data_IF_048511586104
#
_entry.id   IF_048511586104
#
_cell.length_a   1.000
_cell.length_b   1.000
_cell.length_c   1.000
_cell.angle_alpha   90.00
_cell.angle_beta   90.00
_cell.angle_gamma   90.00
#
_symmetry.space_group_name_H-M   'P 1'
#
loop_
_entity.id
_entity.type
_entity.pdbx_description
1 polymer ?
#
# COMPACT_ATOMS: atom_id res chain seq x y z
N UNK A 1 -2.43 19.40 19.17
CA UNK A 1 -1.61 17.94 19.68
C UNK A 1 -2.29 16.57 18.52
N UNK A 2 -2.21 16.22 18.11
CA UNK A 2 -1.92 14.71 17.02
C UNK A 2 -1.32 13.79 17.69
N UNK A 3 -2.05 12.57 18.15
CA UNK A 3 -1.33 11.34 18.61
C UNK A 3 -1.15 10.25 17.39
N UNK A 4 -0.55 9.85 16.60
CA UNK A 4 -0.37 8.93 15.70
C UNK A 4 -0.06 7.41 16.12
N UNK A 5 -0.46 6.35 16.11
CA UNK A 5 -0.29 5.06 16.27
C UNK A 5 -0.20 4.38 15.13
N UNK A 6 1.07 4.75 14.43
CA UNK A 6 1.85 3.52 13.55
C UNK A 6 1.57 2.00 13.42
N UNK A 7 0.72 1.24 12.99
CA UNK A 7 1.07 -0.36 13.51
C UNK A 7 2.06 -1.05 12.82
N UNK A 8 2.52 -0.31 11.48
CA UNK A 8 3.84 -1.03 10.75
C UNK A 8 5.24 -0.15 11.34
N UNK A 9 5.80 0.08 11.72
CA UNK A 9 7.34 1.02 11.83
C UNK A 9 7.46 0.60 13.48
N UNK A 10 8.65 -0.42 13.46
CA UNK A 10 9.66 -0.46 14.17
C UNK A 10 10.88 0.83 14.20
N UNK A 11 10.96 1.70 15.00
CA UNK A 11 11.82 2.85 15.54
C UNK A 11 10.79 4.09 14.66
N UNK A 12 9.84 4.32 15.36
CA UNK A 12 8.73 5.35 14.94
C UNK A 12 9.32 6.79 15.07
N UNK A 13 10.19 7.02 15.69
CA UNK A 13 10.57 8.62 16.13
C UNK A 13 11.51 8.99 15.72
N UNK A 14 12.20 8.09 15.07
CA UNK A 14 13.33 8.39 13.69
C UNK A 14 12.97 7.90 12.52
N UNK A 15 12.02 7.54 12.11
CA UNK A 15 11.08 7.48 11.05
C UNK A 15 10.87 8.53 9.87
N UNK A 16 11.32 8.06 8.97
CA UNK A 16 10.86 9.60 7.71
C UNK A 16 9.63 9.84 7.96
N UNK A 17 8.72 9.44 8.35
CA UNK A 17 6.98 10.46 8.80
C UNK A 17 7.30 11.21 9.78
N UNK A 18 8.21 10.60 10.99
CA UNK A 18 8.44 11.27 11.78
C UNK A 18 9.21 12.82 11.55
N UNK A 19 10.27 12.89 10.90
CA UNK A 19 10.95 13.88 10.00
C UNK A 19 10.29 15.02 9.38
N UNK A 20 9.29 14.22 8.91
CA UNK A 20 8.24 15.12 7.82
C UNK A 20 7.27 16.43 8.72
N UNK A 21 6.38 15.58 9.86
CA UNK A 21 5.71 16.15 10.85
C UNK A 21 6.77 16.97 11.37
N UNK A 22 7.58 17.15 12.29
CA UNK A 22 8.51 17.79 12.83
C UNK A 22 9.20 19.22 12.01
N UNK A 23 9.72 18.85 10.49
CA UNK A 23 9.67 19.59 9.77
C UNK A 23 8.59 20.91 9.39
N UNK A 24 7.14 19.95 9.32
CA UNK A 24 6.42 21.01 9.14
C UNK A 24 5.71 21.63 10.96
N UNK A 25 6.64 21.38 11.39
CA UNK A 25 6.26 22.19 12.68
C UNK A 25 4.83 21.76 13.70
N UNK A 26 4.11 21.00 13.33
CA UNK A 26 3.01 20.04 12.95
C UNK A 26 3.12 19.56 14.73
N UNK A 27 2.31 19.93 16.46
CA UNK A 27 2.51 19.13 17.37
C UNK A 27 1.71 17.74 17.68
N UNK A 28 2.94 16.69 17.73
CA UNK A 28 2.19 15.35 17.42
C UNK A 28 3.20 14.45 18.28
N UNK A 29 2.52 13.65 18.63
CA UNK A 29 3.16 12.13 19.23
C UNK A 29 2.93 11.17 18.86
N UNK A 30 4.24 10.04 18.90
CA UNK A 30 3.72 8.75 17.68
C UNK A 30 4.12 7.49 19.31
N UNK A 31 3.04 7.08 18.71
CA UNK A 31 3.12 5.38 19.96
C UNK A 31 3.44 4.55 18.98
N UNK A 32 4.84 4.51 18.28
CA UNK A 32 5.49 2.65 18.19
C UNK A 32 4.40 1.67 18.53
N UNK A 33 3.89 0.88 17.69
CA UNK A 33 3.33 -0.73 17.95
C UNK A 33 3.88 -1.25 17.20
N UNK A 34 4.22 -2.96 17.46
CA UNK A 34 5.02 -4.20 17.05
C UNK A 34 3.82 -4.82 16.24
N UNK A 35 2.66 -3.97 16.36
CA UNK A 35 1.74 -5.13 16.21
C UNK A 35 1.35 -5.39 14.25
N UNK A 36 2.43 -6.23 13.87
CA UNK A 36 2.45 -6.38 12.12
C UNK A 36 1.41 -8.10 12.57
N UNK A 37 0.18 -7.90 12.02
CA UNK A 37 -0.86 -8.81 11.45
C UNK A 37 -0.51 -9.31 10.34
N UNK A 38 0.32 -10.45 10.85
CA UNK A 38 0.99 -11.14 9.35
C UNK A 38 -0.08 -11.66 8.79
N UNK A 39 -1.17 -11.39 7.47
CA UNK A 39 -2.17 -11.49 6.83
C UNK A 39 -1.94 -13.55 6.14
N UNK A 40 -1.02 -13.67 6.85
CA UNK A 40 -0.70 -15.45 6.61
C UNK A 40 -1.46 -16.29 7.38
N UNK A 41 -2.80 -16.53 7.70
CA UNK A 41 -3.32 -16.88 8.63
C UNK A 41 -4.64 -17.41 8.51
N UNK A 42 -4.61 -18.69 8.33
CA UNK A 42 -6.08 -19.89 8.85
C UNK A 42 -6.57 -18.92 10.08
N UNK A 43 -8.00 -19.32 10.17
CA UNK A 43 -8.61 -19.03 10.94
C UNK A 43 -8.17 -18.96 13.16
N UNK A 44 -6.75 -19.82 13.27
CA UNK A 44 -6.23 -19.42 14.53
C UNK A 44 -5.75 -18.36 14.59
N UNK A 45 -4.67 -17.89 13.61
CA UNK A 45 -4.06 -16.51 13.80
C UNK A 45 -4.98 -15.32 14.43
N UNK A 46 -6.39 -15.98 13.54
CA UNK A 46 -7.35 -14.06 13.87
C UNK A 46 -7.62 -14.60 15.04
N UNK A 47 -7.72 -15.75 15.82
CA UNK A 47 -8.51 -16.10 16.92
C UNK A 47 -6.82 -15.59 17.80
N UNK A 48 -5.66 -16.08 17.82
CA UNK A 48 -4.62 -15.36 18.31
C UNK A 48 -3.99 -14.06 18.24
N UNK A 49 -4.54 -13.14 17.18
CA UNK A 49 -3.87 -12.15 16.51
C UNK A 49 -4.60 -11.24 17.23
N UNK A 50 -6.19 -11.42 17.76
CA UNK A 50 -6.66 -10.47 17.84
C UNK A 50 -6.57 -10.00 19.66
N UNK A 51 -6.63 -10.66 20.35
CA UNK A 51 -5.85 -10.30 21.80
C UNK A 51 -4.62 -9.39 21.64
N UNK A 52 -3.56 -9.53 21.10
CA UNK A 52 -2.25 -8.69 21.38
C UNK A 52 -2.77 -7.42 20.54
N UNK A 53 -3.65 -7.38 19.28
CA UNK A 53 -4.07 -6.17 19.13
C UNK A 53 -5.12 -5.59 19.90
N UNK A 54 -5.72 -5.94 20.23
CA UNK A 54 -6.84 -5.69 21.21
C UNK A 54 -5.83 -4.80 22.61
N UNK A 55 -5.04 -5.68 22.96
CA UNK A 55 -4.13 -5.42 24.05
C UNK A 55 -3.06 -3.97 23.88
N UNK A 56 -2.69 -4.25 22.71
CA UNK A 56 -1.95 -2.73 22.34
C UNK A 56 -2.88 -1.93 22.23
N UNK A 57 -3.75 -1.93 21.19
CA UNK A 57 -5.33 -0.56 21.57
C UNK A 57 -5.23 -0.07 22.80
N UNK A 58 -5.60 -1.31 23.69
CA UNK A 58 -6.09 -0.68 25.27
C UNK A 58 -4.87 0.52 25.53
N UNK A 59 -3.92 -0.26 25.74
CA UNK A 59 -2.27 0.65 26.17
C UNK A 59 -2.56 1.54 25.61
N UNK A 60 -2.60 1.50 24.20
CA UNK A 60 -2.44 2.98 23.89
C UNK A 60 -3.20 4.13 23.81
N UNK A 61 -4.77 3.58 24.04
CA UNK A 61 -5.52 4.43 24.10
C UNK A 61 -5.40 4.95 26.10
N UNK A 62 -5.36 4.09 26.53
CA UNK A 62 -4.63 4.25 28.35
C UNK A 62 -3.33 5.55 27.93
N UNK A 63 -1.93 5.04 27.34
CA UNK A 63 -1.08 6.32 27.01
C UNK A 63 -1.88 7.58 26.54
N UNK A 64 -2.29 7.36 25.48
CA UNK A 64 -2.81 8.70 25.06
C UNK A 64 -3.87 9.31 25.41
N UNK A 65 -5.09 9.01 26.05
CA UNK A 65 -5.97 9.72 26.77
C UNK A 65 -5.84 9.98 28.50
N UNK A 66 -5.48 9.17 29.01
CA UNK A 66 -5.52 9.27 30.51
C UNK A 66 -3.47 10.01 30.85
N UNK A 67 -2.58 9.42 30.10
CA UNK A 67 -1.40 9.07 30.89
C UNK A 67 -0.57 10.51 30.10
N UNK A 68 -1.44 11.26 28.60
CA UNK A 68 -0.34 12.40 27.99
C UNK A 68 -1.26 13.30 28.60
N UNK A 69 -0.02 14.21 28.70
CA UNK A 69 -0.09 15.96 28.66
C UNK A 69 0.47 16.51 27.60
N UNK A 70 0.43 17.18 26.95
CA UNK A 70 -1.44 17.63 26.83
C UNK A 70 -1.89 16.69 25.91
N UNK A 71 -3.67 17.04 26.33
CA UNK A 71 -4.26 16.01 26.00
C UNK A 71 -4.56 16.29 23.93
N UNK A 72 -5.00 15.11 23.78
CA UNK A 72 -4.72 14.92 21.89
C UNK A 72 -6.47 15.62 21.53
N UNK A 73 -5.88 16.99 19.93
CA UNK A 73 -7.00 17.12 19.76
C UNK A 73 -7.73 16.18 18.73
N UNK A 74 -6.60 14.88 18.59
CA UNK A 74 -6.82 14.26 17.25
C UNK A 74 -6.30 12.78 17.70
N UNK A 75 -6.91 11.23 17.36
CA UNK A 75 -5.75 10.51 17.51
C UNK A 75 -5.97 9.96 15.92
N UNK A 76 -4.81 9.34 15.05
CA UNK A 76 -4.56 8.77 14.18
C UNK A 76 -3.94 7.89 14.21
N UNK A 77 -5.21 6.41 13.84
CA UNK A 77 -5.11 4.67 14.11
C UNK A 77 -4.99 3.97 12.81
N UNK A 78 -4.50 2.91 12.59
CA UNK A 78 -4.77 2.12 11.34
C UNK A 78 -4.79 0.85 11.84
N UNK A 79 -6.04 0.69 12.61
CA UNK A 79 -7.34 -0.40 12.80
C UNK A 79 -8.50 -0.17 13.24
N UNK A 80 -9.32 -1.30 12.38
CA UNK A 80 -10.96 -0.44 13.16
C UNK A 80 -11.37 -0.98 14.53
N UNK A 81 -10.28 -1.67 14.65
CA UNK A 81 -10.05 -2.71 16.69
C UNK A 81 -9.86 -1.04 17.06
N UNK A 82 -8.70 -0.26 16.83
CA UNK A 82 -8.27 1.07 17.55
C UNK A 82 -9.50 1.66 17.69
N UNK A 83 -9.99 1.82 16.70
CA UNK A 83 -11.09 3.10 16.34
C UNK A 83 -12.53 2.66 17.61
N UNK A 84 -12.89 1.30 17.62
CA UNK A 84 -13.51 0.89 18.86
C UNK A 84 -13.30 1.19 20.32
N UNK A 85 -11.53 0.80 20.52
CA UNK A 85 -11.18 1.02 21.42
C UNK A 85 -10.91 2.71 22.15
N UNK A 86 -10.26 3.74 21.10
CA UNK A 86 -10.66 4.76 21.77
C UNK A 86 -11.96 5.33 21.46
N UNK A 87 -12.66 4.91 21.02
CA UNK A 87 -14.01 5.11 21.42
C UNK A 87 -15.20 5.16 22.20
N UNK A 88 -14.59 3.62 22.75
CA UNK A 88 -15.46 3.37 24.31
C UNK A 88 -14.42 4.35 25.27
N UNK A 89 -12.95 4.32 25.66
CA UNK A 89 -12.63 5.16 26.28
C UNK A 89 -12.94 6.99 26.06
N UNK A 90 -13.10 7.66 24.92
CA UNK A 90 -13.94 8.66 24.73
C UNK A 90 -14.92 9.06 25.46
N UNK A 91 -16.26 7.79 25.75
CA UNK A 91 -17.23 7.65 25.98
C UNK A 91 -17.35 7.83 27.69
N UNK A 92 -16.15 6.50 27.93
CA UNK A 92 -15.84 6.72 29.35
C UNK A 92 -15.85 7.74 30.01
N UNK A 93 -15.08 8.82 29.26
CA UNK A 93 -14.02 9.77 29.97
C UNK A 93 -14.98 11.42 29.62
N UNK A 94 -16.24 10.68 28.82
CA UNK A 94 -17.59 11.94 28.82
C UNK A 94 -16.76 12.81 28.36
N UNK A 95 -15.75 12.86 27.35
CA UNK A 95 -15.27 13.59 26.61
C UNK A 95 -15.71 13.70 25.20
N UNK A 96 -15.78 14.92 24.14
CA UNK A 96 -16.09 15.51 22.94
C UNK A 96 -14.81 14.87 21.95
N UNK A 97 -13.55 14.85 22.70
CA UNK A 97 -12.17 14.78 22.15
C UNK A 97 -11.83 13.67 22.27
N UNK A 98 -10.73 13.31 21.51
CA UNK A 98 -10.29 13.48 20.62
C UNK A 98 -11.28 13.28 19.25
N UNK A 99 -10.85 13.57 18.12
CA UNK A 99 -11.70 13.00 16.73
C UNK A 99 -10.57 11.85 16.59
N UNK A 100 -11.46 10.89 16.20
CA UNK A 100 -10.63 9.78 15.64
C UNK A 100 -10.81 8.82 14.29
N UNK A 101 -9.50 9.40 13.99
CA UNK A 101 -9.64 8.82 12.21
C UNK A 101 -8.64 7.71 12.16
N UNK A 102 -9.66 6.44 11.27
CA UNK A 102 -8.84 5.67 10.65
C UNK A 102 -8.22 5.73 9.72
N UNK A 103 -6.70 5.09 9.35
CA UNK A 103 -5.89 5.30 8.23
C UNK A 103 -5.89 4.55 7.84
N UNK A 104 -6.11 4.45 6.20
CA UNK A 104 -5.70 3.36 5.44
C UNK A 104 -7.00 1.77 4.96
N UNK A 105 -7.87 2.69 5.15
CA UNK A 105 -9.38 1.72 4.87
C UNK A 105 -9.87 1.46 3.82
N UNK A 106 -9.94 -0.32 3.50
CA UNK A 106 -10.13 -1.24 2.22
C UNK A 106 -11.11 -1.54 2.61
N UNK A 107 -12.52 -1.41 1.66
CA UNK A 107 -13.44 -2.54 1.92
C UNK A 107 -13.63 -3.33 0.69
N UNK A 108 -13.36 -4.65 0.60
CA UNK A 108 -13.40 -5.53 0.27
C UNK A 108 -14.92 -6.32 -0.24
N UNK A 109 -15.58 -6.88 -1.46
CA UNK A 109 -16.89 -7.96 -1.09
C UNK A 109 -16.13 -9.21 -0.78
N UNK A 110 -17.29 -10.04 -0.19
CA UNK A 110 -16.84 -11.07 0.11
C UNK A 110 -17.85 -12.03 -1.04
N UNK A 111 -16.79 -13.02 -1.33
CA UNK A 111 -18.37 -13.80 -2.17
C UNK A 111 -19.68 -14.50 -1.54
N UNK A 112 -19.48 -14.59 -0.20
CA UNK A 112 -20.70 -15.45 1.06
C UNK A 112 -21.83 -13.74 1.08
N UNK A 113 -23.08 -13.60 0.76
CA UNK A 113 -24.05 -12.10 1.01
C UNK A 113 -23.77 -12.04 2.56
N UNK A 114 -24.13 -13.68 3.49
CA UNK A 114 -24.48 -13.04 4.42
C UNK A 114 -23.02 -12.69 5.42
N UNK A 115 -21.51 -12.95 4.83
CA UNK A 115 -20.72 -12.40 5.47
C UNK A 115 -20.04 -11.33 5.07
N UNK A 116 -21.06 -10.83 4.13
CA UNK A 116 -20.84 -9.40 3.15
C UNK A 116 -21.63 -7.86 4.22
N UNK A 117 -22.86 -8.58 4.61
CA UNK A 117 -24.34 -7.94 5.56
C UNK A 117 -23.49 -7.86 7.13
N UNK A 118 -23.02 -8.93 7.35
CA UNK A 118 -22.29 -8.97 8.73
C UNK A 118 -21.29 -8.17 8.83
N UNK A 119 -20.40 -8.08 8.20
CA UNK A 119 -19.31 -6.99 7.59
C UNK A 119 -20.06 -5.29 7.29
N UNK A 120 -20.99 -5.78 6.88
CA UNK A 120 -21.25 -3.97 6.47
C UNK A 120 -22.27 -3.67 7.83
N UNK A 121 -22.55 -4.29 8.86
CA UNK A 121 -23.44 -3.84 9.89
C UNK A 121 -22.22 -3.92 10.84
N UNK A 122 -21.03 -4.68 10.66
CA UNK A 122 -19.51 -4.11 11.99
C UNK A 122 -18.95 -3.31 11.30
N UNK A 123 -18.83 -2.48 10.24
CA UNK A 123 -18.60 -1.53 9.78
C UNK A 123 -19.09 -0.28 9.54
N UNK A 124 -20.28 0.34 9.92
CA UNK A 124 -21.37 0.56 9.88
C UNK A 124 -21.63 1.01 11.66
N UNK A 125 -20.71 -0.31 12.28
CA UNK A 125 -20.66 0.23 14.06
C UNK A 125 -19.26 1.07 13.47
N UNK A 126 -18.34 0.75 13.56
CA UNK A 126 -16.85 1.40 13.37
C UNK A 126 -17.04 2.69 12.84
N UNK A 127 -17.32 2.95 11.73
CA UNK A 127 -17.78 4.60 11.23
C UNK A 127 -18.91 5.12 12.14
N UNK A 128 -19.71 4.53 13.18
CA UNK A 128 -20.51 5.53 14.30
C UNK A 128 -19.45 6.15 15.26
N UNK A 129 -18.57 5.71 15.10
CA UNK A 129 -17.41 5.85 16.01
C UNK A 129 -16.57 7.20 15.86
N UNK A 130 -15.75 6.74 14.55
CA UNK A 130 -15.21 7.35 13.83
C UNK A 130 -15.71 8.65 13.38
N UNK A 131 -14.21 9.92 13.30
CA UNK A 131 -15.00 11.08 12.62
C UNK A 131 -14.04 11.06 11.74
N UNK A 132 -13.24 10.61 11.41
CA UNK A 132 -12.56 10.86 9.46
C UNK A 132 -12.08 9.36 9.42
N UNK A 133 -11.76 8.98 7.95
CA UNK A 133 -11.49 7.60 7.67
C UNK A 133 -10.66 8.32 5.93
N UNK A 134 -9.41 7.31 6.23
CA UNK A 134 -8.79 8.62 4.85
C UNK A 134 -8.76 7.03 4.12
N UNK A 135 -8.84 6.68 2.85
CA UNK A 135 -9.03 6.28 2.12
C UNK A 135 -7.74 6.99 0.57
N UNK A 136 -7.06 5.75 -0.76
CA UNK A 136 -6.43 6.18 -0.83
C UNK A 136 -6.44 5.67 -2.64
N UNK A 137 -8.10 6.26 -2.55
CA UNK A 137 -8.54 6.42 -3.91
C UNK A 137 -10.04 7.28 -3.86
N UNK A 138 -10.32 8.02 -4.76
CA UNK A 138 -11.33 8.94 -5.06
C UNK A 138 -12.14 8.13 -4.86
N UNK A 139 -12.62 7.06 -5.58
CA UNK A 139 -13.46 6.10 -6.20
C UNK A 139 -13.94 5.26 -5.03
N UNK A 140 -13.06 5.02 -3.86
CA UNK A 140 -13.75 4.24 -2.78
C UNK A 140 -14.18 5.10 -1.73
N UNK A 141 -13.26 6.21 -1.83
CA UNK A 141 -14.12 7.54 -1.14
C UNK A 141 -16.17 7.85 -1.33
N UNK A 142 -15.62 7.63 -2.84
CA UNK A 142 -17.63 7.69 -3.16
C UNK A 142 -18.18 6.24 -3.30
N UNK A 143 -17.88 5.53 -3.07
CA UNK A 143 -17.92 4.21 -2.89
C UNK A 143 -18.70 4.27 -1.36
N UNK A 144 -17.70 4.12 -0.31
CA UNK A 144 -17.88 4.08 1.29
C UNK A 144 -19.17 5.45 1.75
N UNK A 145 -18.78 6.18 1.39
CA UNK A 145 -20.35 7.78 1.37
C UNK A 145 -21.40 6.48 1.06
N UNK A 146 -21.56 5.82 -0.50
CA UNK A 146 -22.58 5.56 -0.39
C UNK A 146 -23.13 3.84 0.37
N UNK A 147 -22.21 2.67 0.72
CA UNK A 147 -22.07 2.25 1.39
C UNK A 147 -22.63 2.31 3.14
N UNK A 148 -22.02 3.45 3.17
CA UNK A 148 -22.11 4.16 5.02
C UNK A 148 -22.72 5.25 5.08
N UNK A 149 -23.50 5.52 4.25
CA UNK A 149 -24.43 6.84 3.94
C UNK A 149 -25.12 7.03 5.74
N UNK A 150 -25.27 6.47 5.66
CA UNK A 150 -25.80 6.75 7.30
C UNK A 150 -25.04 6.96 8.44
N UNK A 151 -23.08 7.12 8.44
CA UNK A 151 -22.75 7.38 9.50
C UNK A 151 -22.26 8.76 9.08
N UNK A 152 -21.39 9.25 10.74
CA UNK A 152 -20.97 11.05 10.25
C UNK A 152 -19.78 10.70 10.03
N UNK A 153 -18.93 9.87 9.78
CA UNK A 153 -17.47 9.41 9.05
C UNK A 153 -17.33 9.96 7.81
N UNK A 154 -16.50 11.33 8.07
CA UNK A 154 -15.85 12.09 6.72
C UNK A 154 -15.09 11.09 6.40
N UNK A 155 -15.36 10.68 4.86
CA UNK A 155 -14.30 10.30 3.73
C UNK A 155 -13.59 10.78 3.16
N UNK A 156 -12.22 10.86 3.16
CA UNK A 156 -11.31 11.63 2.52
C UNK A 156 -10.30 10.68 1.31
N UNK A 157 -10.05 11.20 0.58
CA UNK A 157 -9.07 10.93 -0.13
C UNK A 157 -7.61 11.80 -0.26
N UNK A 158 -6.38 10.56 -0.13
CA UNK A 158 -5.01 10.82 0.17
C UNK A 158 -4.66 10.31 -0.80
N UNK A 159 -3.57 9.86 -1.80
CA UNK A 159 -2.99 8.95 -2.56
C UNK A 159 -1.95 8.69 -1.41
N UNK A 160 -1.18 7.09 -1.55
CA UNK A 160 -0.45 6.60 -0.61
C UNK A 160 0.71 7.31 -0.96
N UNK A 161 1.56 7.58 -0.01
CA UNK A 161 3.40 8.16 0.07
C UNK A 161 3.80 7.22 0.68
N UNK A 162 5.30 6.96 0.17
CA UNK A 162 5.88 6.06 0.83
C UNK A 162 7.46 6.84 1.01
N UNK A 163 8.35 6.35 1.65
CA UNK A 163 9.94 6.89 1.85
C UNK A 163 10.37 5.36 1.52
N UNK A 164 11.13 5.75 0.32
CA UNK A 164 11.78 4.31 -0.51
C UNK A 164 13.67 5.26 -0.24
N UNK A 165 14.19 4.41 0.84
CA UNK A 165 15.34 4.63 0.68
C UNK A 165 16.54 3.82 -0.48
N UNK A 166 16.61 4.87 -1.29
CA UNK A 166 17.37 4.75 -2.38
C UNK A 166 18.74 4.42 -2.35
N UNK A 167 19.49 4.92 -1.55
CA UNK A 167 21.12 5.14 -0.84
C UNK A 167 21.56 3.57 -0.07
N UNK A 168 20.22 2.95 0.14
CA UNK A 168 20.49 1.47 0.46
C UNK A 168 21.49 0.79 -0.05
N UNK A 169 22.53 0.94 -0.50
CA UNK A 169 23.94 -0.39 -1.01
C UNK A 169 23.80 -2.03 -0.17
N UNK A 170 23.54 -2.39 -1.19
CA UNK A 170 23.87 -4.21 -0.36
C UNK A 170 24.88 -4.63 0.75
N UNK A 171 25.25 -4.85 1.31
CA UNK A 171 26.41 -5.67 2.11
C UNK A 171 26.95 -6.65 1.68
N UNK A 172 28.57 -6.98 1.46
CA UNK A 172 28.92 -7.16 0.22
C UNK A 172 28.92 -8.95 0.65
N UNK A 173 28.44 -9.63 1.46
CA UNK A 173 27.68 -10.47 1.90
C UNK A 173 26.32 -10.84 1.40
N UNK A 174 25.49 -10.03 1.13
CA UNK A 174 24.38 -9.64 0.63
C UNK A 174 24.98 -10.22 -0.79
N UNK A 175 25.42 -9.30 -1.78
CA UNK A 175 26.33 -9.27 -2.86
C UNK A 175 26.60 -11.04 -3.47
N UNK A 176 27.13 -11.15 -1.98
CA UNK A 176 27.72 -12.81 -2.10
C UNK A 176 26.34 -13.50 -2.45
N UNK A 177 25.63 -14.06 -1.66
CA UNK A 177 24.54 -14.54 -1.50
C UNK A 177 23.29 -13.95 -2.93
N UNK A 178 23.14 -13.00 -3.47
CA UNK A 178 22.71 -12.71 -4.51
C UNK A 178 23.15 -13.47 -6.10
N UNK A 179 24.27 -13.17 -6.20
CA UNK A 179 25.64 -14.31 -6.67
C UNK A 179 24.91 -15.58 -7.15
N UNK A 180 24.90 -16.63 -5.66
CA UNK A 180 24.96 -17.40 -5.59
C UNK A 180 23.82 -18.23 -5.98
N UNK A 181 22.78 -17.35 -5.74
CA UNK A 181 20.92 -17.57 -6.39
C UNK A 181 20.68 -17.45 -7.05
N UNK A 182 21.40 -16.08 -7.82
CA UNK A 182 20.97 -15.73 -9.27
C UNK A 182 22.35 -15.36 -10.58
N UNK A 183 22.64 -16.58 -10.99
CA UNK A 183 24.18 -16.51 -11.37
C UNK A 183 23.72 -15.82 -12.86
N UNK A 184 24.14 -14.64 -13.00
CA UNK A 184 24.18 -14.48 -14.67
C UNK A 184 22.71 -13.76 -15.08
N UNK A 185 21.60 -13.09 -14.17
CA UNK A 185 20.47 -12.67 -14.33
C UNK A 185 21.10 -11.99 -15.58
N UNK A 186 21.05 -11.83 -16.68
CA UNK A 186 20.44 -10.78 -17.78
C UNK A 186 19.83 -9.95 -17.87
N UNK A 187 19.45 -8.59 -18.66
CA UNK A 187 17.87 -8.23 -18.74
C UNK A 187 16.62 -8.86 -18.15
N UNK A 188 16.32 -8.52 -17.22
CA UNK A 188 14.80 -8.62 -16.85
C UNK A 188 13.96 -7.67 -17.05
N UNK A 189 12.49 -7.96 -16.46
CA UNK A 189 11.08 -7.34 -16.00
C UNK A 189 10.38 -7.83 -15.24
N UNK A 190 10.35 -7.01 -14.33
CA UNK A 190 9.85 -7.25 -12.95
C UNK A 190 8.22 -7.38 -12.40
N UNK A 191 7.70 -8.60 -12.06
CA UNK A 191 6.63 -8.34 -11.83
C UNK A 191 6.15 -8.34 -10.10
N UNK A 192 5.45 -7.90 -9.29
CA UNK A 192 5.08 -7.68 -7.99
C UNK A 192 4.10 -7.79 -7.17
N UNK A 193 3.96 -8.64 -6.02
CA UNK A 193 2.62 -8.25 -5.57
C UNK A 193 1.29 -10.11 -5.53
N UNK A 194 0.89 -9.84 -4.46
CA UNK A 194 -0.27 -10.81 -4.58
C UNK A 194 -1.78 -10.74 -4.53
N UNK A 195 -2.13 -9.43 -4.19
CA UNK A 195 -3.74 -8.67 -4.15
C UNK A 195 -3.93 -8.26 -5.37
N UNK A 196 -5.01 -9.08 -5.97
CA UNK A 196 -5.85 -8.94 -6.75
C UNK A 196 -4.71 -8.59 -8.49
N UNK A 197 -3.73 -9.78 -8.59
CA UNK A 197 -3.21 -9.96 -9.55
C UNK A 197 -3.67 -10.79 -10.73
N UNK A 198 -2.88 -10.51 -12.01
CA UNK A 198 -3.95 -11.28 -13.27
C UNK A 198 -2.34 -11.81 -13.90
N UNK A 199 -1.38 -12.52 -13.00
CA UNK A 199 -0.77 -13.45 -13.64
C UNK A 199 -0.81 -14.37 -14.69
N UNK A 200 -2.12 -14.89 -14.74
CA UNK A 200 -2.98 -15.77 -16.12
C UNK A 200 -2.28 -14.17 -17.33
N UNK A 201 -2.89 -13.40 -17.67
CA UNK A 201 -2.49 -12.92 -18.44
C UNK A 201 -1.02 -12.05 -18.64
N UNK A 202 -0.48 -12.26 -18.14
CA UNK A 202 1.08 -11.63 -17.98
C UNK A 202 1.76 -12.95 -18.30
N UNK A 203 1.40 -13.99 -17.77
CA UNK A 203 2.54 -15.45 -18.55
C UNK A 203 1.78 -15.61 -19.64
N UNK A 204 1.04 -15.60 -20.64
CA UNK A 204 0.21 -15.54 -21.81
C UNK A 204 1.89 -14.42 -23.25
N UNK A 205 1.53 -13.07 -22.10
CA UNK A 205 1.69 -12.30 -23.12
C UNK A 205 3.45 -12.28 -22.77
N UNK A 206 4.03 -12.83 -21.51
CA UNK A 206 5.81 -12.78 -22.05
C UNK A 206 5.98 -13.97 -22.37
N UNK A 207 5.41 -14.91 -22.60
CA UNK A 207 5.94 -16.46 -22.99
C UNK A 207 6.66 -16.39 -24.10
N UNK A 208 6.15 -15.78 -25.39
CA UNK A 208 6.95 -15.79 -26.48
C UNK A 208 7.61 -14.74 -26.78
N UNK A 209 8.45 -13.73 -25.44
CA UNK A 209 9.22 -12.84 -25.66
C UNK A 209 10.58 -13.34 -25.05
N UNK A 210 11.83 -12.85 -25.69
CA UNK A 210 12.99 -13.06 -25.67
C UNK A 210 13.76 -12.57 -24.21
N UNK A 211 12.48 -12.35 -23.03
CA UNK A 211 12.77 -11.80 -21.83
C UNK A 211 12.94 -12.68 -21.03
N UNK A 212 13.61 -12.20 -19.80
CA UNK A 212 13.25 -12.72 -18.35
C UNK A 212 11.84 -11.87 -17.70
N UNK A 213 10.90 -12.64 -17.08
CA UNK A 213 10.28 -12.16 -15.79
C UNK A 213 10.53 -12.75 -14.93
N UNK A 214 10.69 -11.85 -13.89
CA UNK A 214 10.53 -11.96 -12.34
C UNK A 214 9.28 -12.04 -11.45
N UNK A 215 9.01 -13.02 -10.87
CA UNK A 215 7.59 -12.55 -10.36
C UNK A 215 8.27 -13.04 -8.41
N UNK A 216 8.06 -11.51 -7.96
CA UNK A 216 7.95 -11.27 -6.75
C UNK A 216 6.52 -11.97 -5.98
N UNK A 217 6.43 -13.21 -5.57
CA UNK A 217 5.07 -13.41 -5.02
C UNK A 217 4.86 -14.52 -4.38
N UNK A 218 4.22 -14.49 -3.19
CA UNK A 218 4.56 -15.34 -1.42
C UNK A 218 3.19 -16.34 -1.75
N UNK A 219 2.01 -15.72 -2.87
CA UNK A 219 1.03 -16.27 -2.40
C UNK A 219 0.17 -17.35 -3.43
N UNK A 220 0.51 -18.83 -3.03
CA UNK A 220 0.33 -20.16 -3.62
C UNK A 220 -1.31 -19.57 -4.78
N UNK A 221 -2.26 -19.00 -3.82
CA UNK A 221 -3.62 -18.64 -4.40
C UNK A 221 -3.41 -17.87 -5.41
N UNK A 222 -2.66 -17.04 -5.75
CA UNK A 222 -2.04 -16.29 -6.94
C UNK A 222 -1.96 -17.07 -8.32
N UNK A 223 -1.01 -17.78 -7.91
CA UNK A 223 0.18 -18.87 -8.73
C UNK A 223 -0.75 -19.88 -9.05
N UNK A 224 -2.23 -20.63 -8.74
CA UNK A 224 -2.55 -21.51 -8.55
C UNK A 224 -3.15 -21.85 -9.33
N UNK A 225 -2.74 -23.76 -10.25
CA UNK A 225 -3.61 -23.51 -11.52
C UNK A 225 -3.13 -22.74 -13.03
N UNK A 226 -1.48 -21.76 -12.88
CA UNK A 226 -1.39 -21.61 -13.73
C UNK A 226 -0.31 -22.31 -14.00
N UNK A 227 -0.01 -22.34 -15.28
CA UNK A 227 1.41 -22.79 -16.28
C UNK A 227 2.26 -21.58 -16.16
N UNK A 228 3.79 -21.84 -15.85
CA UNK A 228 4.25 -20.76 -15.67
C UNK A 228 5.57 -20.90 -16.55
N UNK A 229 5.71 -19.93 -17.80
CA UNK A 229 6.54 -20.44 -19.17
C UNK A 229 7.85 -20.39 -18.26
N UNK A 230 8.68 -20.80 -19.32
CA UNK A 230 10.17 -21.06 -18.89
C UNK A 230 10.71 -19.95 -18.85
N UNK A 231 10.56 -18.86 -19.46
CA UNK A 231 11.24 -17.31 -19.41
C UNK A 231 10.97 -16.49 -18.10
N UNK A 232 10.04 -17.24 -17.17
CA UNK A 232 9.42 -17.07 -15.51
C UNK A 232 10.17 -17.38 -14.52
N UNK A 233 11.08 -16.66 -13.88
CA UNK A 233 11.35 -16.66 -12.43
C UNK A 233 10.47 -16.52 -11.35
N UNK A 234 10.00 -16.94 -10.47
CA UNK A 234 9.20 -17.19 -9.06
C UNK A 234 9.91 -17.19 -8.15
N UNK A 235 10.05 -15.51 -7.62
CA UNK A 235 10.69 -15.58 -6.42
C UNK A 235 10.09 -15.33 -4.97
N UNK A 236 10.06 -16.17 -4.52
CA UNK A 236 9.37 -16.93 -2.95
C UNK A 236 10.13 -16.14 -1.72
N UNK A 237 9.35 -15.46 -0.45
CA UNK A 237 10.57 -14.87 0.28
C UNK A 237 11.63 -14.04 0.45
N UNK A 238 11.14 -13.19 -0.76
CA UNK A 238 11.78 -11.81 -1.95
C UNK A 238 11.36 -11.30 -0.91
N UNK A 239 11.65 -10.59 0.16
CA UNK A 239 11.41 -9.01 1.03
C UNK A 239 12.55 -8.17 1.35
N UNK A 240 11.79 -7.02 1.77
CA UNK A 240 13.06 -5.62 2.09
C UNK A 240 14.00 -5.37 1.04
N UNK A 241 15.30 -5.37 1.56
CA UNK A 241 15.96 -5.26 0.80
C UNK A 241 16.16 -6.31 -0.57
N UNK A 242 16.40 -7.61 -0.49
CA UNK A 242 16.19 -8.24 -1.91
C UNK A 242 15.03 -8.22 -2.69
N UNK A 243 13.95 -7.64 -2.44
CA UNK A 243 13.16 -6.98 -3.29
C UNK A 243 13.76 -5.65 -4.07
N UNK A 244 13.96 -4.92 -3.08
CA UNK A 244 14.19 -3.33 -3.38
C UNK A 244 15.51 -3.57 -4.36
N UNK A 245 16.76 -4.55 -4.31
CA UNK A 245 17.38 -5.06 -5.37
C UNK A 245 17.12 -5.60 -6.77
N UNK A 246 15.66 -6.43 -6.33
CA UNK A 246 15.34 -7.14 -7.79
C UNK A 246 14.92 -5.74 -8.66
N UNK A 247 13.53 -4.45 -7.59
CA UNK A 247 13.39 -3.79 -8.43
C UNK A 247 14.37 -3.15 -9.15
N UNK A 248 15.56 -2.55 -8.20
CA UNK A 248 16.68 -1.56 -8.91
C UNK A 248 17.12 -2.04 -9.98
N UNK A 249 17.14 -3.24 -10.13
CA UNK A 249 18.04 -4.00 -11.27
C UNK A 249 17.05 -4.76 -12.56
N UNK A 250 15.83 -4.37 -12.45
CA UNK A 250 15.12 -4.60 -13.37
C UNK A 250 14.87 -3.44 -14.47
N UNK A 251 14.63 -4.00 -15.65
CA UNK A 251 14.10 -2.87 -16.93
C UNK A 251 13.27 -1.74 -16.91
N UNK A 252 11.93 -2.62 -16.32
CA UNK A 252 10.91 -1.93 -15.87
C UNK A 252 10.22 -2.73 -15.23
N UNK A 253 8.89 -2.66 -14.59
CA UNK A 253 7.97 -3.28 -13.84
C UNK A 253 6.29 -3.25 -14.76
N UNK A 254 6.06 -4.47 -14.54
CA UNK A 254 4.50 -4.63 -15.08
C UNK A 254 3.79 -5.19 -13.96
N UNK A 255 2.45 -4.31 -13.83
CA UNK A 255 1.94 -4.79 -12.73
C UNK A 255 0.19 -4.83 -13.06
N UNK A 256 0.30 -6.20 -13.44
CA UNK A 256 -1.20 -6.46 -14.06
C UNK A 256 -1.81 -7.05 -13.38
N UNK A 257 -3.43 -6.42 -13.17
CA UNK A 257 -4.37 -6.24 -12.00
C UNK A 257 -5.84 -6.99 -12.92
N UNK A 258 -6.58 -8.32 -12.13
CA UNK A 258 -7.95 -8.40 -12.11
C UNK A 258 -8.90 -7.69 -11.71
N UNK A 259 -8.78 -6.71 -10.82
CA UNK A 259 -9.50 -5.71 -9.44
C UNK A 259 -9.83 -4.51 -10.24
N UNK A 260 -11.04 -4.12 -10.12
CA UNK A 260 -11.18 -2.34 -10.53
C UNK A 260 -11.57 -1.59 -9.32
N UNK A 261 -12.13 -2.29 -8.50
CA UNK A 261 -12.77 -1.48 -7.67
C UNK A 261 -12.28 -1.43 -5.82
N UNK A 262 -11.43 -1.71 -5.94
CA UNK A 262 -10.12 -1.54 -4.94
C UNK A 262 -8.71 -0.93 -5.52
N UNK A 263 -8.07 -0.32 -4.27
CA UNK A 263 -6.81 0.31 -4.48
C UNK A 263 -5.90 -1.17 -4.39
N UNK A 264 -5.58 -1.33 -5.57
CA UNK A 264 -4.70 -2.72 -5.98
C UNK A 264 -3.29 -1.88 -6.67
N UNK A 265 -1.93 -2.36 -6.71
CA UNK A 265 -0.93 -2.18 -7.15
C UNK A 265 -0.19 -0.74 -7.26
N UNK A 266 -0.47 0.11 -6.25
CA UNK A 266 -0.60 0.77 -5.79
C UNK A 266 0.71 1.89 -5.21
N UNK A 267 1.47 0.50 -4.40
CA UNK A 267 2.59 0.34 -3.50
C UNK A 267 3.65 0.36 -4.47
N UNK A 268 3.76 -0.87 -5.08
CA UNK A 268 4.27 -1.46 -6.45
C UNK A 268 4.78 0.06 -7.46
N UNK A 269 4.12 0.58 -7.84
CA UNK A 269 3.79 1.20 -8.84
C UNK A 269 4.81 2.71 -7.96
N UNK A 270 4.31 2.87 -7.15
CA UNK A 270 4.79 4.23 -6.30
C UNK A 270 6.57 3.87 -6.17
N UNK A 271 6.75 2.77 -5.98
CA UNK A 271 7.55 2.20 -5.65
C UNK A 271 8.66 2.10 -6.84
N UNK A 272 8.22 1.95 -7.93
CA UNK A 272 9.09 1.42 -9.10
C UNK A 272 9.24 3.33 -9.58
N UNK A 273 8.09 4.25 -9.98
CA UNK A 273 8.46 5.73 -9.92
C UNK A 273 9.55 5.73 -8.91
N UNK A 274 9.92 5.60 -7.65
CA UNK A 274 10.50 6.00 -6.93
C UNK A 274 12.49 5.67 -7.39
N UNK A 275 12.41 4.62 -7.89
CA UNK A 275 13.47 4.00 -8.70
C UNK A 275 13.92 4.45 -10.28
N UNK A 276 13.04 5.55 -11.22
CA UNK A 276 12.55 5.73 -12.36
C UNK A 276 12.30 4.57 -12.79
N UNK A 277 11.69 3.59 -12.33
CA UNK A 277 11.55 2.36 -13.19
C UNK A 277 10.40 2.66 -14.16
N UNK A 278 10.21 2.56 -15.08
CA UNK A 278 8.61 2.67 -16.20
C UNK A 278 8.01 1.84 -15.75
N UNK A 279 6.70 1.42 -15.77
CA UNK A 279 5.46 0.85 -15.34
C UNK A 279 4.87 0.72 -16.35
N UNK A 280 4.04 -0.73 -16.87
CA UNK A 280 3.00 -1.06 -17.22
C UNK A 280 2.39 -1.34 -16.19
N UNK A 281 1.03 -0.91 -16.09
CA UNK A 281 -0.26 -0.90 -15.16
C UNK A 281 -1.30 -1.62 -15.47
N UNK A 282 -2.09 -2.33 -15.34
CA UNK A 282 -3.68 -2.28 -16.11
C UNK A 282 -4.45 -1.06 -15.88
N UNK A 283 -5.18 -0.82 -16.36
CA UNK A 283 -6.05 0.30 -16.27
C UNK A 283 -7.30 -0.04 -15.60
N UNK A 284 -7.43 0.84 -14.65
CA UNK A 284 -8.00 0.57 -13.45
C UNK A 284 -8.55 1.83 -12.65
N UNK A 285 -9.94 2.65 -12.29
CA UNK A 285 -10.29 3.81 -12.24
C UNK A 285 -9.44 4.46 -11.02
N UNK A 286 -8.91 3.07 -9.72
CA UNK A 286 -7.89 3.50 -8.78
C UNK A 286 -6.62 3.67 -9.31
N UNK A 287 -6.10 3.42 -10.10
CA UNK A 287 -4.91 3.70 -11.01
C UNK A 287 -4.80 4.74 -11.52
N UNK A 288 -5.92 5.26 -12.63
CA UNK A 288 -5.59 6.64 -13.34
C UNK A 288 -5.40 7.77 -12.43
N UNK A 289 -6.14 7.52 -11.18
CA UNK A 289 -5.67 8.54 -10.25
C UNK A 289 -4.30 8.98 -9.78
N UNK A 290 -3.13 7.81 -10.13
CA UNK A 290 -1.93 8.04 -9.45
C UNK A 290 -1.05 7.70 -10.75
N UNK A 291 -1.52 7.90 -12.17
CA UNK A 291 -0.84 8.33 -13.58
C UNK A 291 -1.03 9.24 -14.32
N UNK A 292 -0.19 9.58 -15.33
CA UNK A 292 -0.65 10.06 -16.40
C UNK A 292 -0.34 9.06 -17.70
N UNK A 293 -0.96 9.03 -18.53
CA UNK A 293 -0.79 7.39 -19.45
C UNK A 293 0.26 8.08 -20.44
N UNK A 294 1.57 7.38 -21.00
CA UNK A 294 1.97 7.84 -22.13
C UNK A 294 3.32 8.98 -21.51
N UNK A 295 3.03 9.47 -20.19
CA UNK A 295 4.04 10.02 -19.57
C UNK A 295 5.05 9.97 -18.64
N UNK A 296 4.19 8.91 -17.84
CA UNK A 296 5.00 8.30 -16.43
C UNK A 296 4.41 7.14 -16.40
N UNK A 297 3.31 6.13 -16.97
CA UNK A 297 3.17 4.90 -17.43
C UNK A 297 2.53 4.71 -18.22
N UNK A 298 2.97 3.65 -18.73
CA UNK A 298 1.55 2.85 -19.73
C UNK A 298 0.77 2.35 -19.00
N UNK A 299 -0.77 2.32 -19.75
CA UNK A 299 -2.13 2.03 -19.09
C UNK A 299 -2.25 0.52 -20.29
N UNK A 300 -2.60 -0.39 -19.84
CA UNK A 300 -3.39 -1.53 -20.73
C UNK A 300 -4.88 -2.09 -20.04
N UNK A 301 -5.62 -2.61 -21.12
CA UNK A 301 -6.69 -2.97 -21.03
C UNK A 301 -6.59 -4.09 -19.74
N UNK A 302 -7.36 -4.35 -18.82
CA UNK A 302 -7.61 -5.69 -18.43
C UNK A 302 -7.75 -7.10 -18.65
N UNK A 303 -6.90 -7.95 -18.64
CA UNK A 303 -7.13 -9.49 -19.11
C UNK A 303 -6.48 -9.13 -20.81
N UNK A 304 -6.03 -8.10 -21.58
CA UNK A 304 -5.92 -8.08 -22.88
C UNK A 304 -4.35 -8.69 -23.54
N UNK A 305 -3.93 -10.03 -23.32
CA UNK A 305 -2.66 -10.22 -23.63
C UNK A 305 -1.80 -9.56 -24.97
N UNK A 306 -2.63 -9.26 -25.91
CA UNK A 306 -1.90 -8.66 -27.12
C UNK A 306 -1.28 -7.50 -26.61
N UNK A 307 -2.15 -6.28 -26.10
CA UNK A 307 -2.22 -4.91 -25.59
C UNK A 307 -0.75 -4.68 -24.52
N UNK A 308 -0.95 -6.18 -23.86
CA UNK A 308 0.44 -6.27 -22.50
C UNK A 308 1.88 -6.15 -23.24
N UNK A 309 1.54 -7.19 -24.34
CA UNK A 309 2.68 -8.12 -25.32
C UNK A 309 3.39 -6.33 -25.55
N UNK A 310 2.33 -5.81 -26.60
CA UNK A 310 2.81 -4.84 -27.05
C UNK A 310 3.78 -3.65 -26.46
N UNK A 311 2.90 -3.66 -25.93
CA UNK A 311 3.51 -2.51 -24.13
C UNK A 311 4.90 -2.98 -24.03
N UNK A 312 5.02 -4.39 -23.93
CA UNK A 312 5.97 -4.62 -23.21
C UNK A 312 7.07 -4.53 -24.17
N UNK A 313 6.97 -5.15 -25.64
CA UNK A 313 7.83 -5.10 -26.58
C UNK A 313 8.03 -3.72 -27.31
N UNK A 314 7.32 -2.64 -26.92
CA UNK A 314 7.84 -1.31 -26.90
C UNK A 314 8.94 -0.84 -26.05
N UNK A 315 8.69 -1.32 -24.89
CA UNK A 315 9.82 -0.76 -23.65
C UNK A 315 11.04 -1.43 -23.81
N UNK A 316 10.89 -2.35 -24.61
CA UNK A 316 12.31 -3.37 -24.91
C UNK A 316 12.74 -2.61 -26.22
N UNK A 317 12.36 -2.34 -26.95
CA UNK A 317 13.25 -1.89 -27.95
C UNK A 317 13.21 -0.23 -28.30
N UNK A 318 12.47 0.34 -27.71
CA UNK A 318 12.23 2.23 -27.62
C UNK A 318 13.32 2.70 -26.15
N UNK A 319 14.34 2.36 -26.41
CA UNK A 319 15.60 2.87 -24.97
C UNK A 319 14.86 4.33 -24.94
N UNK A 320 14.69 5.21 -25.88
CA UNK A 320 14.58 6.84 -25.77
C UNK A 320 12.98 7.00 -24.65
N UNK A 321 12.05 6.41 -25.28
CA UNK A 321 10.76 6.20 -24.21
C UNK A 321 11.18 6.03 -23.25
N UNK A 322 11.62 4.48 -23.28
CA UNK A 322 11.66 3.91 -22.03
C UNK A 322 12.47 4.93 -20.58
N UNK A 323 13.66 5.57 -21.04
CA UNK A 323 14.31 6.63 -20.28
C UNK A 323 13.54 7.81 -19.52
N UNK A 324 13.01 8.62 -21.00
CA UNK A 324 12.04 9.67 -20.42
C UNK A 324 10.71 8.92 -19.38
N UNK A 325 10.26 7.82 -19.76
CA UNK A 325 8.99 7.55 -19.19
C UNK A 325 9.56 7.23 -17.48
N UNK A 326 10.64 6.74 -17.51
CA UNK A 326 11.24 6.21 -16.34
C UNK A 326 11.57 7.83 -15.67
N UNK A 327 12.10 9.20 -16.15
CA UNK A 327 12.29 10.22 -15.53
C UNK A 327 10.84 10.59 -14.97
N UNK A 328 10.04 10.97 -15.50
CA UNK A 328 8.84 11.59 -15.65
C UNK A 328 8.12 10.93 -13.98
N UNK A 329 8.01 9.21 -14.38
CA UNK A 329 7.54 8.49 -12.70
C UNK A 329 8.27 9.22 -12.07
N UNK A 330 9.61 9.35 -11.88
CA UNK A 330 10.15 9.67 -10.86
C UNK A 330 10.00 10.80 -10.41
N UNK A 331 9.94 11.96 -11.19
CA UNK A 331 9.53 13.75 -11.27
C UNK A 331 7.82 13.47 -10.33
N UNK A 332 7.29 12.57 -11.02
CA UNK A 332 5.57 12.05 -10.38
C UNK A 332 5.54 11.63 -8.63
N UNK A 333 6.78 11.06 -8.73
CA UNK A 333 6.71 9.95 -6.91
C UNK A 333 7.69 11.87 -6.24
N UNK A 334 8.39 12.06 -6.56
CA UNK A 334 8.87 13.32 -5.73
C UNK A 334 8.41 14.08 -5.59
N UNK A 335 6.90 14.97 -6.50
CA UNK A 335 6.06 15.67 -6.68
C UNK A 335 4.54 15.28 -5.69
N UNK A 336 4.28 13.84 -5.91
CA UNK A 336 3.17 13.73 -5.65
C UNK A 336 2.55 12.20 -4.21
N UNK A 337 3.82 10.98 -4.55
CA UNK A 337 4.04 10.53 -3.67
C UNK A 337 5.14 10.35 -2.54
N UNK A 338 5.98 11.05 -2.69
CA UNK A 338 6.82 10.91 -1.82
C UNK A 338 6.30 11.19 -0.02
N UNK A 339 7.29 10.94 0.88
CA UNK A 339 6.55 10.68 2.24
C UNK A 339 6.40 12.59 2.64
N UNK A 340 7.51 13.42 2.67
CA UNK A 340 6.88 14.63 2.29
C UNK A 340 5.33 15.16 1.66
N UNK A 341 4.92 14.76 0.62
CA UNK A 341 3.53 14.98 -0.31
C UNK A 341 2.47 14.37 0.86
N UNK A 342 2.38 13.18 1.14
CA UNK A 342 2.08 12.61 1.92
C UNK A 342 1.64 12.99 3.23
N UNK A 343 2.32 13.52 4.04
CA UNK A 343 2.68 14.10 5.65
C UNK A 343 1.82 15.24 5.59
N UNK A 344 2.02 16.24 4.09
CA UNK A 344 1.29 17.39 3.88
C UNK A 344 0.23 17.63 3.75
N UNK A 345 -0.06 16.34 2.62
CA UNK A 345 -2.04 16.17 2.02
C UNK A 345 -2.72 15.39 3.92
N UNK A 346 -2.08 14.49 4.50
CA UNK A 346 -2.86 14.17 5.33
C UNK A 346 -2.94 15.34 6.28
N UNK A 347 -1.29 16.00 7.09
CA UNK A 347 -1.94 17.22 7.93
C UNK A 347 -3.11 18.04 7.10
N UNK A 348 -3.35 18.44 6.03
CA UNK A 348 -4.03 19.73 5.31
C UNK A 348 -5.39 18.54 5.62
N UNK A 349 -5.62 17.33 5.55
CA UNK A 349 -6.46 16.58 5.52
C UNK A 349 -7.15 16.67 7.23
N UNK A 350 -6.71 16.50 7.81
CA UNK A 350 -6.61 16.30 9.68
C UNK A 350 -7.16 17.96 10.22
N UNK A 351 -6.83 19.11 9.29
CA UNK A 351 -7.18 20.40 9.77
C UNK A 351 -8.45 20.78 9.71
N UNK A 352 -9.02 20.51 8.20
CA UNK A 352 -10.39 20.53 7.92
C UNK A 352 -11.09 20.64 9.02
N UNK A 353 -12.12 21.48 9.15
CA UNK A 353 -12.89 21.50 10.09
C UNK A 353 -14.16 20.63 9.78
#
# INVERSE_FOLDING_TARGET
>A
MIHFFPTFSKGAKNSPFAKELAALGVPHRLFPGEVILRYHARIWLLLLGWPKVTKFAISSAIRSLILSKPYPDTVVVGSHIEVIIFGIFRALLFRKRPNIVLLGFIFTHRPQPLANWLRGLYFRFVFSIADQAICHSSLEVERYKEIFKSSRTRFEYIPYGLHISVDADPSEEQRTLEKKNFPDAGDYILSAGRSGRDYATLFKAVAPLPIALHVVCDSEFALSGLEVPANVLLLRNCYDKAYVQELKNALFVVIPLQVNDISAGQMVLIQAMAFSKPAIITRTPTVEEYVTEGVDSILVKRGDVVELREAIQRLLSDQGFKEKLGAHANATYKSKFCMKAYVTNLIGALQKP
#
